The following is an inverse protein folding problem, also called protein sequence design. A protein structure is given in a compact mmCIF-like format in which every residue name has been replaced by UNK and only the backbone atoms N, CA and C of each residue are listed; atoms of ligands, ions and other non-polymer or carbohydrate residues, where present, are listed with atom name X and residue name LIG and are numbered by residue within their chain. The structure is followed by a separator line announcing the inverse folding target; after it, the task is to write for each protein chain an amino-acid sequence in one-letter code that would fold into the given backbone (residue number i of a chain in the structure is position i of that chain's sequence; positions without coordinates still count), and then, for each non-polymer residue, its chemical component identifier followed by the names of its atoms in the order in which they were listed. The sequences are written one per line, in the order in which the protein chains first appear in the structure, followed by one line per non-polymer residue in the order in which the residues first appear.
data_IF_134015581728
#
_entry.id   IF_134015581728
#
_cell.length_a   1.000
_cell.length_b   1.000
_cell.length_c   1.000
_cell.angle_alpha   90.00
_cell.angle_beta   90.00
_cell.angle_gamma   90.00
#
_symmetry.space_group_name_H-M   'P 1'
#
loop_
_entity.id
_entity.type
_entity.pdbx_description
1 polymer ?
#
# COMPACT_ATOMS: atom_id res chain seq x y z
N UNK A 1 30.26 7.12 3.13
CA UNK A 1 29.67 8.06 2.87
C UNK A 1 29.03 8.58 3.90
N UNK A 2 29.24 9.47 4.77
CA UNK A 2 28.04 10.05 6.01
C UNK A 2 26.87 10.73 5.38
N UNK A 3 25.60 10.70 5.74
CA UNK A 3 24.61 11.15 5.58
C UNK A 3 24.13 11.77 6.76
N UNK A 4 24.69 12.52 7.57
CA UNK A 4 24.10 13.41 8.78
C UNK A 4 22.65 13.88 8.63
N UNK A 5 22.35 15.00 7.29
CA UNK A 5 20.70 15.04 7.46
C UNK A 5 19.79 14.57 7.30
N UNK A 6 19.69 12.87 7.38
CA UNK A 6 18.76 12.08 7.43
C UNK A 6 17.98 12.14 8.68
N UNK A 7 16.40 11.59 8.78
CA UNK A 7 15.83 11.88 10.22
C UNK A 7 16.82 10.65 11.40
N UNK A 8 17.44 9.59 10.65
CA UNK A 8 18.46 8.93 11.83
C UNK A 8 19.59 8.99 10.48
N UNK A 9 20.42 9.89 11.01
CA UNK A 9 21.83 9.32 11.05
C UNK A 9 23.03 8.40 10.28
N UNK A 10 23.73 7.90 9.34
CA UNK A 10 23.52 6.97 8.85
C UNK A 10 25.12 7.00 8.38
N UNK A 11 26.07 6.22 7.85
CA UNK A 11 27.18 6.21 7.49
C UNK A 11 27.18 5.13 6.24
N UNK A 12 27.08 5.07 4.89
CA UNK A 12 26.43 4.39 3.51
C UNK A 12 28.11 4.04 3.48
N UNK A 13 28.11 2.75 3.30
CA UNK A 13 29.18 1.56 3.15
C UNK A 13 28.86 0.38 1.70
N UNK A 14 30.10 0.52 0.96
CA UNK A 14 30.51 -0.91 0.43
C UNK A 14 31.60 -1.74 0.45
N UNK A 15 31.68 -2.97 1.00
CA UNK A 15 32.63 -4.01 1.59
C UNK A 15 33.07 -4.24 -0.08
N UNK A 16 34.04 -4.04 -0.65
CA UNK A 16 34.74 -4.31 -1.85
C UNK A 16 35.18 -5.58 -2.16
N UNK A 17 35.21 -6.64 -1.03
CA UNK A 17 35.75 -8.15 -1.03
C UNK A 17 34.41 -9.13 -1.03
N UNK A 18 33.29 -8.53 -0.72
CA UNK A 18 31.69 -9.32 -0.84
C UNK A 18 30.86 -8.62 -1.32
N UNK A 19 31.26 -7.71 -1.86
CA UNK A 19 30.31 -6.60 -1.96
C UNK A 19 29.32 -6.52 -1.73
N UNK A 20 29.16 -6.50 -0.28
CA UNK A 20 27.97 -5.98 -0.05
C UNK A 20 27.63 -4.23 0.54
N UNK A 21 26.45 -4.44 0.45
CA UNK A 21 26.21 -2.31 0.26
C UNK A 21 25.62 -2.44 1.40
N UNK A 22 25.85 -1.44 1.99
CA UNK A 22 24.78 -1.12 3.20
C UNK A 22 24.98 0.05 4.16
N UNK A 23 24.17 0.62 5.44
CA UNK A 23 24.12 1.94 6.06
C UNK A 23 24.59 1.31 7.54
N UNK A 24 25.56 2.23 8.79
CA UNK A 24 25.73 2.14 9.66
C UNK A 24 25.25 3.29 10.69
N UNK A 25 24.59 2.96 11.05
CA UNK A 25 23.76 4.07 12.17
C UNK A 25 24.16 3.78 13.46
N UNK A 26 24.09 4.91 14.46
CA UNK A 26 24.74 4.91 15.68
C UNK A 26 22.98 5.33 16.27
N UNK A 27 23.33 4.33 17.81
CA UNK A 27 22.09 4.33 18.39
C UNK A 27 20.61 4.46 18.06
N UNK A 28 20.45 3.16 17.14
CA UNK A 28 19.49 3.62 16.51
C UNK A 28 18.61 1.73 16.95
N UNK A 29 18.47 1.80 18.46
CA UNK A 29 17.97 1.04 18.88
C UNK A 29 16.46 0.53 18.79
N UNK A 30 15.86 2.04 18.52
CA UNK A 30 14.23 1.41 17.98
C UNK A 30 14.07 0.39 16.41
N UNK A 31 15.05 0.69 15.29
CA UNK A 31 15.25 -0.04 14.13
C UNK A 31 15.46 -1.68 14.55
N UNK A 32 16.37 -1.33 15.64
CA UNK A 32 16.74 -3.22 16.45
C UNK A 32 15.50 -3.46 17.42
N UNK A 33 14.67 -3.26 17.85
CA UNK A 33 13.74 -3.57 18.68
C UNK A 33 12.69 -3.98 17.27
N UNK A 34 12.19 -2.78 16.48
CA UNK A 34 11.06 -3.10 15.48
C UNK A 34 11.55 -4.67 14.68
N UNK A 35 12.93 -4.54 14.29
CA UNK A 35 13.65 -5.95 13.55
C UNK A 35 13.38 -6.98 14.28
N UNK A 36 13.80 -7.38 16.01
CA UNK A 36 13.23 -8.45 16.59
C UNK A 36 11.67 -8.23 16.36
N UNK A 37 10.78 -7.41 16.60
CA UNK A 37 9.39 -7.75 16.24
C UNK A 37 9.09 -8.08 14.91
N UNK A 38 9.30 -7.93 13.86
CA UNK A 38 9.28 -8.20 12.78
C UNK A 38 9.75 -10.31 12.49
N UNK A 39 10.82 -10.41 12.91
CA UNK A 39 11.15 -11.24 13.40
C UNK A 39 10.24 -12.50 14.18
N UNK A 40 9.71 -12.05 15.62
CA UNK A 40 9.10 -12.56 16.18
C UNK A 40 7.53 -12.62 15.04
N UNK A 41 7.05 -11.77 14.86
CA UNK A 41 5.65 -12.05 13.75
C UNK A 41 6.06 -12.92 12.49
N UNK A 42 7.19 -13.09 12.39
CA UNK A 42 7.23 -13.95 10.78
C UNK A 42 7.65 -15.18 11.29
N UNK A 43 7.50 -15.66 13.07
CA UNK A 43 7.74 -16.74 13.79
C UNK A 43 6.77 -17.51 14.19
N UNK A 44 5.65 -16.12 14.62
CA UNK A 44 4.43 -16.54 15.40
C UNK A 44 3.21 -17.34 14.32
N UNK A 45 3.96 -17.08 13.56
CA UNK A 45 2.58 -17.96 12.05
C UNK A 45 3.64 -17.74 10.47
N UNK A 46 3.41 -18.96 10.20
CA UNK A 46 3.99 -19.53 8.96
C UNK A 46 3.22 -18.96 7.46
N UNK A 47 2.63 -18.44 7.41
CA UNK A 47 1.95 -17.45 6.19
C UNK A 47 2.42 -16.25 6.21
N UNK A 48 2.80 -15.94 7.18
CA UNK A 48 3.15 -13.92 7.57
C UNK A 48 4.58 -14.04 6.05
N UNK A 49 5.57 -14.83 6.26
CA UNK A 49 6.79 -14.50 5.58
C UNK A 49 6.55 -14.82 3.82
N UNK A 50 5.48 -15.54 3.28
CA UNK A 50 5.18 -15.51 1.94
C UNK A 50 4.04 -14.41 1.79
N UNK A 51 3.66 -13.98 2.43
CA UNK A 51 2.70 -12.63 2.38
C UNK A 51 3.27 -11.26 2.31
N UNK A 52 4.40 -11.16 3.05
CA UNK A 52 5.67 -10.10 3.13
C UNK A 52 6.03 -10.04 2.04
N UNK A 53 6.93 -11.84 1.17
CA UNK A 53 7.36 -11.75 0.02
C UNK A 53 5.92 -11.33 -1.02
N UNK A 54 5.32 -11.52 -1.29
CA UNK A 54 4.36 -11.92 -2.36
C UNK A 54 3.72 -10.27 -2.56
N UNK A 55 3.68 -9.37 -1.52
CA UNK A 55 3.15 -7.95 -1.48
C UNK A 55 4.46 -7.09 -1.47
N UNK A 56 5.32 -7.44 -1.14
CA UNK A 56 6.95 -6.68 -1.88
C UNK A 56 7.43 -6.90 -3.29
N UNK A 57 6.82 -8.47 -3.32
CA UNK A 57 7.51 -9.01 -4.78
C UNK A 57 6.45 -8.14 -5.65
N UNK A 58 5.11 -8.58 -5.87
CA UNK A 58 3.83 -7.05 -6.32
C UNK A 58 4.11 -5.23 -6.24
N UNK A 59 4.52 -5.00 -4.87
CA UNK A 59 4.65 -3.74 -5.03
C UNK A 59 6.07 -3.29 -6.26
N UNK A 60 6.53 -4.24 -5.98
CA UNK A 60 8.28 -3.68 -6.78
C UNK A 60 7.82 -4.03 -8.25
N UNK A 61 6.69 -4.39 -8.54
CA UNK A 61 6.71 -5.28 -10.11
C UNK A 61 5.60 -3.88 -10.22
N UNK A 62 4.56 -3.64 -9.50
CA UNK A 62 4.13 -1.88 -9.80
C UNK A 62 4.51 -0.81 -9.43
N UNK A 63 5.78 -0.69 -9.53
CA UNK A 63 6.59 0.44 -9.03
C UNK A 63 6.14 1.04 -7.98
N UNK A 64 5.68 0.79 -6.80
CA UNK A 64 4.65 1.33 -5.69
C UNK A 64 5.78 1.16 -4.32
N UNK A 65 7.07 0.35 -4.38
CA UNK A 65 8.03 0.31 -3.54
C UNK A 65 9.06 -0.31 -4.49
N UNK A 66 10.17 0.69 -3.32
CA UNK A 66 11.56 0.60 -4.09
C UNK A 66 12.36 1.39 -3.19
N UNK A 67 13.62 1.08 -3.36
CA UNK A 67 14.59 2.53 -3.05
C UNK A 67 14.96 3.44 -4.61
N UNK A 68 15.16 4.71 -3.95
CA UNK A 68 15.25 6.05 -5.38
C UNK A 68 16.33 5.02 -5.51
N UNK A 69 16.34 4.82 -7.20
CA UNK A 69 17.96 4.19 -7.64
C UNK A 69 18.95 4.84 -7.82
N UNK A 70 19.98 4.75 -6.20
CA UNK A 70 21.66 4.74 -6.04
C UNK A 70 21.92 3.52 -6.79
N UNK A 71 21.64 3.03 -7.81
CA UNK A 71 22.47 2.08 -9.00
C UNK A 71 23.96 2.72 -8.59
N UNK A 72 25.33 2.43 -7.76
CA UNK A 72 26.40 3.06 -7.86
C UNK A 72 26.98 2.08 -9.48
N UNK A 73 26.78 3.32 -10.50
CA UNK A 73 27.33 3.00 -11.96
C UNK A 73 28.52 2.53 -11.42
N UNK A 74 28.32 1.32 -12.17
CA UNK A 74 29.37 0.37 -12.36
C UNK A 74 30.30 0.95 -13.15
N UNK A 75 31.54 2.28 -12.70
CA UNK A 75 32.86 2.06 -13.50
C UNK A 75 33.47 1.31 -13.44
N UNK A 76 33.23 0.38 -14.85
CA UNK A 76 34.28 -0.49 -15.67
C UNK A 76 36.14 0.19 -15.04
N UNK A 77 36.50 -0.60 -15.10
CA UNK A 77 38.09 0.19 -15.66
C UNK A 77 38.12 0.91 -17.10
N UNK A 78 38.32 2.04 -17.02
CA UNK A 78 38.10 3.45 -17.99
C UNK A 78 39.44 2.73 -19.23
N UNK A 79 39.23 2.45 -20.04
CA UNK A 79 40.72 3.18 -20.93
C UNK A 79 40.67 4.38 -21.47
N UNK A 80 41.93 5.41 -21.48
CA UNK A 80 42.02 7.17 -21.88
C UNK A 80 41.79 7.24 -23.32
N UNK A 81 40.59 7.75 -23.73
CA UNK A 81 40.38 8.13 -24.90
C UNK A 81 40.24 9.70 -24.82
N UNK A 82 40.64 10.70 -25.18
CA UNK A 82 40.29 11.80 -25.86
C UNK A 82 39.34 12.66 -24.83
N UNK A 83 39.26 13.90 -24.74
CA UNK A 83 38.99 14.58 -23.85
C UNK A 83 37.87 15.40 -24.93
N UNK A 84 36.53 15.47 -24.41
CA UNK A 84 35.81 17.04 -24.68
C UNK A 84 34.75 17.02 -23.45
N UNK A 85 34.89 18.48 -23.29
CA UNK A 85 33.78 19.06 -21.48
C UNK A 85 32.58 18.98 -21.94
N UNK A 86 32.21 17.79 -21.42
CA UNK A 86 30.82 18.13 -20.45
C UNK A 86 29.94 18.32 -19.78
N UNK A 87 29.29 20.38 -19.74
CA UNK A 87 28.64 20.69 -18.75
C UNK A 87 28.28 19.75 -17.91
N UNK A 88 28.35 20.17 -16.49
CA UNK A 88 27.39 19.69 -15.40
C UNK A 88 26.26 20.75 -15.31
N UNK A 89 25.07 19.88 -15.60
CA UNK A 89 24.10 20.46 -15.37
C UNK A 89 23.94 20.08 -13.51
N UNK A 90 23.46 21.64 -12.54
CA UNK A 90 23.19 20.92 -11.50
C UNK A 90 22.03 20.40 -11.13
N UNK A 91 22.33 19.10 -10.48
CA UNK A 91 20.82 18.71 -10.05
C UNK A 91 19.70 19.01 -9.06
N UNK A 92 18.49 19.04 -9.48
CA UNK A 92 17.73 19.64 -8.52
C UNK A 92 17.89 19.39 -6.76
N UNK A 93 17.88 19.99 -5.84
CA UNK A 93 18.26 19.98 -4.43
C UNK A 93 17.58 18.89 -3.80
N UNK A 94 18.32 17.70 -3.66
CA UNK A 94 17.66 17.00 -2.66
C UNK A 94 16.49 16.52 -1.76
N UNK A 95 15.59 15.95 -1.60
CA UNK A 95 14.48 15.79 -0.73
C UNK A 95 15.26 15.42 0.87
N UNK A 96 15.06 16.12 2.08
CA UNK A 96 15.55 15.69 2.94
C UNK A 96 15.26 14.64 3.40
N UNK A 97 13.89 13.79 3.16
CA UNK A 97 13.31 12.37 3.29
C UNK A 97 14.31 11.35 3.05
N UNK A 98 14.80 11.26 1.85
CA UNK A 98 16.11 10.35 1.82
C UNK A 98 15.27 9.05 0.66
N UNK A 99 14.06 9.33 1.09
CA UNK A 99 13.72 8.02 -0.31
C UNK A 99 12.70 8.58 -1.25
N UNK A 100 12.56 8.37 -2.21
CA UNK A 100 11.31 8.42 -3.58
C UNK A 100 9.79 8.69 -2.52
N UNK A 101 8.75 9.24 -3.46
CA UNK A 101 7.20 8.80 -2.63
C UNK A 101 6.97 8.16 -2.50
N UNK A 102 7.66 6.81 -2.96
CA UNK A 102 7.52 5.20 -2.98
C UNK A 102 7.35 5.03 -1.74
N UNK A 103 6.32 3.62 -1.60
CA UNK A 103 6.47 2.99 0.03
C UNK A 103 7.53 2.50 -0.06
N UNK A 104 8.31 2.88 1.67
CA UNK A 104 9.29 1.86 2.07
C UNK A 104 9.19 0.31 2.23
N UNK A 105 10.12 -0.42 1.97
CA UNK A 105 9.62 -2.03 2.42
C UNK A 105 9.77 -2.21 3.51
N UNK A 106 9.90 -1.71 4.85
CA UNK A 106 8.85 -1.96 5.97
C UNK A 106 7.70 -1.09 6.42
N UNK A 107 7.34 -0.07 5.66
CA UNK A 107 5.41 0.36 5.69
C UNK A 107 5.25 -0.64 5.10
N UNK A 108 5.37 -1.46 3.57
CA UNK A 108 5.09 -1.93 2.93
C UNK A 108 4.86 -3.06 4.04
N UNK A 109 5.63 -3.76 4.65
CA UNK A 109 5.91 -5.17 5.65
C UNK A 109 5.50 -4.78 6.88
N UNK A 110 4.67 -3.64 7.25
CA UNK A 110 3.81 -3.28 8.55
C UNK A 110 2.82 -3.33 7.72
N UNK A 111 2.09 -2.75 6.81
CA UNK A 111 0.51 -3.18 6.20
C UNK A 111 -0.18 -4.35 6.25
N UNK A 112 0.92 -5.59 5.67
CA UNK A 112 0.35 -7.05 6.14
C UNK A 112 0.59 -7.46 7.18
N UNK A 113 1.24 -7.04 8.25
CA UNK A 113 1.23 -7.26 9.04
C UNK A 113 -0.46 -6.74 10.29
N UNK A 114 -0.57 -5.85 9.72
CA UNK A 114 -1.79 -5.05 10.04
C UNK A 114 -2.67 -5.31 9.60
N UNK A 115 -2.77 -6.20 8.42
CA UNK A 115 -4.04 -7.29 7.98
C UNK A 115 -4.32 -8.42 8.33
N UNK A 116 -2.93 -8.72 8.64
CA UNK A 116 -2.79 -10.28 9.83
C UNK A 116 -3.90 -9.86 11.12
N UNK A 117 -3.36 -8.80 11.98
CA UNK A 117 -3.98 -8.40 13.27
C UNK A 117 -5.33 -7.95 12.79
N UNK A 118 -5.92 -7.64 11.99
CA UNK A 118 -7.20 -7.72 11.86
C UNK A 118 -8.06 -8.82 10.92
N UNK A 119 -7.63 -10.22 10.62
CA UNK A 119 -8.26 -11.23 10.44
C UNK A 119 -9.47 -11.45 12.07
N UNK A 120 -10.31 -11.84 11.04
CA UNK A 120 -11.04 -12.65 11.83
C UNK A 120 -11.43 -14.37 11.93
N UNK A 121 -10.95 -15.27 12.91
CA UNK A 121 -10.13 -14.88 14.06
C UNK A 121 -8.48 -14.00 13.33
N UNK A 122 -8.13 -13.43 14.23
CA UNK A 122 -6.83 -13.23 14.27
C UNK A 122 -5.24 -13.55 13.99
N UNK A 123 -4.97 -13.64 12.62
CA UNK A 123 -3.73 -13.89 12.52
C UNK A 123 -2.08 -13.98 13.36
N UNK A 124 -2.49 -12.58 13.96
CA UNK A 124 -1.17 -12.05 14.72
C UNK A 124 -2.06 -11.06 15.79
N UNK A 125 -1.06 -11.33 16.75
CA UNK A 125 -1.80 -10.39 17.47
C UNK A 125 -1.32 -9.18 18.06
N UNK A 126 -1.84 -8.14 18.73
CA UNK A 126 -1.68 -6.68 18.61
C UNK A 126 -0.35 -6.69 19.04
N UNK A 127 0.20 -5.25 19.00
CA UNK A 127 1.06 -5.32 20.11
C UNK A 127 1.24 -4.75 21.33
N UNK A 128 -0.36 -4.11 21.50
CA UNK A 128 -0.68 -3.78 23.01
C UNK A 128 -0.61 -5.58 24.11
N UNK A 129 -1.47 -6.27 22.62
CA UNK A 129 -1.16 -7.86 23.36
C UNK A 129 0.00 -8.06 23.98
N UNK A 130 1.48 -8.01 22.50
CA UNK A 130 2.17 -8.24 22.78
C UNK A 130 3.04 -7.80 24.38
N UNK A 131 2.52 -6.71 24.81
CA UNK A 131 3.17 -5.99 25.57
C UNK A 131 2.46 -6.53 26.75
N UNK A 132 1.51 -6.92 26.91
CA UNK A 132 0.59 -7.35 28.34
C UNK A 132 1.34 -9.04 27.96
N UNK A 133 1.53 -9.39 27.51
CA UNK A 133 2.57 -10.68 27.63
C UNK A 133 4.00 -10.62 28.15
N UNK A 134 4.49 -9.57 27.78
CA UNK A 134 6.32 -9.22 28.21
C UNK A 134 6.52 -9.80 29.86
N UNK A 135 7.50 -10.28 30.34
CA UNK A 135 7.60 -10.49 31.31
C UNK A 135 8.89 -9.27 31.45
N UNK A 136 9.42 -9.21 32.92
CA UNK A 136 10.72 -8.12 33.00
C UNK A 136 11.74 -7.95 32.03
N UNK A 137 11.97 -9.19 31.95
CA UNK A 137 13.51 -9.30 30.98
C UNK A 137 12.91 -9.05 29.35
N UNK A 138 11.99 -8.54 29.01
CA UNK A 138 11.13 -8.50 28.23
C UNK A 138 11.25 -6.97 27.71
N UNK A 139 11.19 -5.83 29.32
CA UNK A 139 11.00 -4.51 29.22
C UNK A 139 11.78 -3.64 28.70
N UNK A 140 11.84 -3.04 27.41
CA UNK A 140 12.72 -1.83 26.81
C UNK A 140 11.97 -1.37 26.91
N UNK A 141 12.71 0.08 26.95
CA UNK A 141 11.69 1.41 26.62
C UNK A 141 13.09 2.26 26.26
N UNK A 142 12.84 2.92 25.00
CA UNK A 142 13.51 3.64 24.24
C UNK A 142 12.70 4.88 23.63
N UNK A 143 13.98 6.07 24.09
CA UNK A 143 13.08 7.28 23.98
C UNK A 143 12.25 7.57 24.31
N UNK A 144 11.71 7.52 25.48
CA UNK A 144 10.31 7.14 25.68
C UNK A 144 9.38 6.39 26.00
N UNK A 145 9.07 5.62 24.25
CA UNK A 145 8.81 4.94 24.13
C UNK A 145 8.72 3.50 24.64
N UNK A 146 7.36 2.49 25.32
CA UNK A 146 7.49 1.38 25.80
C UNK A 146 7.87 0.67 24.20
N UNK A 147 8.60 -0.23 24.34
CA UNK A 147 8.98 -1.25 23.41
C UNK A 147 8.74 -2.64 23.64
N UNK A 148 8.28 -2.66 25.04
CA UNK A 148 8.47 -4.73 25.55
C UNK A 148 7.44 -5.25 25.33
N UNK A 149 8.02 -6.96 24.79
CA UNK A 149 7.29 -7.47 23.86
C UNK A 149 8.05 -9.02 24.61
N UNK A 150 7.46 -9.95 24.14
CA UNK A 150 8.65 -11.62 24.34
C UNK A 150 9.19 -11.72 23.58
N UNK A 151 10.14 -11.76 23.75
CA UNK A 151 11.69 -12.53 22.71
C UNK A 151 11.45 -13.60 22.85
N UNK A 152 10.43 -14.72 22.54
CA UNK A 152 10.36 -15.93 21.77
C UNK A 152 8.88 -16.34 21.54
N UNK A 153 8.51 -17.07 20.65
CA UNK A 153 7.66 -17.34 20.10
C UNK A 153 7.18 -18.82 21.02
N UNK A 154 7.72 -19.00 21.66
CA UNK A 154 6.86 -20.23 22.44
C UNK A 154 5.76 -19.47 23.66
N UNK A 155 6.37 -17.74 23.92
CA UNK A 155 5.28 -17.16 24.80
C UNK A 155 4.13 -16.98 24.21
N UNK A 156 3.49 -17.35 22.84
CA UNK A 156 2.67 -16.88 22.10
C UNK A 156 1.70 -18.33 21.19
N UNK A 157 0.35 -18.34 22.18
CA UNK A 157 -0.67 -19.22 21.62
C UNK A 157 -0.43 -19.02 20.18
N UNK A 158 -0.99 -20.00 19.50
CA UNK A 158 -0.87 -20.05 17.73
C UNK A 158 -2.22 -19.52 17.39
N UNK A 159 -2.53 -18.86 16.44
CA UNK A 159 -3.56 -18.53 15.56
C UNK A 159 -4.65 -19.72 15.59
N UNK A 160 -5.52 -19.24 15.57
CA UNK A 160 -7.19 -20.15 15.55
C UNK A 160 -7.58 -20.04 13.72
N UNK A 161 -7.08 -19.12 13.23
CA UNK A 161 -7.16 -18.06 11.61
C UNK A 161 -7.02 -19.83 10.65
N UNK A 162 -7.42 -20.27 10.16
CA UNK A 162 -7.57 -21.35 9.24
C UNK A 162 -7.36 -20.51 7.37
N UNK A 163 -7.93 -19.70 7.27
CA UNK A 163 -7.30 -19.06 6.52
C UNK A 163 -6.23 -19.17 5.20
N UNK A 164 -6.48 -19.76 3.92
CA UNK A 164 -5.24 -20.01 3.36
C UNK A 164 -4.58 -18.78 2.60
N UNK A 165 -3.10 -18.98 1.99
CA UNK A 165 -2.42 -17.83 1.61
C UNK A 165 -2.85 -17.37 0.31
N UNK A 166 -3.64 -18.20 0.02
CA UNK A 166 -4.74 -17.40 -1.36
C UNK A 166 -5.71 -16.72 -0.73
N UNK A 167 -6.60 -16.85 0.05
CA UNK A 167 -7.33 -15.90 0.20
C UNK A 167 -6.62 -14.70 0.81
N UNK A 168 -5.98 -14.52 1.93
CA UNK A 168 -5.40 -13.77 3.03
C UNK A 168 -4.27 -12.39 1.22
N UNK A 169 -3.80 -13.41 0.32
CA UNK A 169 -3.37 -12.22 -0.74
C UNK A 169 -4.56 -11.63 -1.07
N UNK A 170 -5.80 -12.59 -1.62
CA UNK A 170 -6.86 -11.36 -2.19
C UNK A 170 -7.57 -10.48 -1.47
N UNK A 171 -7.51 -10.76 0.00
CA UNK A 171 -8.32 -10.17 0.99
C UNK A 171 -7.68 -8.98 1.13
N UNK A 172 -5.80 -8.96 1.39
CA UNK A 172 -5.35 -7.80 1.78
C UNK A 172 -5.21 -6.90 0.36
N UNK A 173 -5.45 -7.17 -1.16
CA UNK A 173 -5.68 -6.31 -1.95
C UNK A 173 -7.16 -6.16 -1.94
N UNK A 174 -7.88 -6.53 -1.78
CA UNK A 174 -9.60 -6.49 -1.21
C UNK A 174 -9.92 -4.86 -0.36
N UNK A 175 -9.13 -5.26 1.34
CA UNK A 175 -9.32 -4.38 2.32
C UNK A 175 -8.41 -2.73 1.71
N UNK A 176 -7.37 -2.76 0.99
CA UNK A 176 -6.31 -1.83 0.96
C UNK A 176 -7.23 -1.57 -0.09
N UNK A 177 -7.57 -1.94 -1.13
CA UNK A 177 -8.31 -1.20 -2.29
C UNK A 177 -9.23 -0.36 -2.35
N UNK A 178 -10.14 -0.46 -1.11
CA UNK A 178 -11.09 0.50 -0.86
C UNK A 178 -10.85 1.06 0.78
N UNK A 179 -9.81 1.17 1.28
CA UNK A 179 -9.89 1.37 2.54
C UNK A 179 -9.20 3.17 2.56
N UNK A 180 -9.56 3.79 3.65
CA UNK A 180 -9.92 5.11 3.85
C UNK A 180 -7.85 5.54 4.55
N UNK A 181 -7.43 6.11 3.58
CA UNK A 181 -6.09 5.50 4.30
C UNK A 181 -6.38 7.11 4.59
N UNK A 182 -6.81 8.71 4.21
CA UNK A 182 -6.71 9.91 4.43
C UNK A 182 -7.23 10.41 5.63
N UNK A 183 -8.75 9.42 5.86
CA UNK A 183 -9.31 10.00 7.08
C UNK A 183 -8.78 8.69 8.31
N UNK A 184 -7.98 8.05 8.58
CA UNK A 184 -7.59 7.43 9.50
C UNK A 184 -6.04 6.59 9.56
N UNK A 185 -5.65 6.94 10.87
CA UNK A 185 -4.58 6.37 10.98
C UNK A 185 -4.13 4.83 11.27
N UNK A 186 -3.65 3.82 10.45
CA UNK A 186 -3.27 2.40 10.88
C UNK A 186 -2.34 2.64 12.15
N UNK A 187 -2.75 1.53 13.31
CA UNK A 187 -2.42 1.28 14.13
C UNK A 187 -2.17 -0.19 14.69
N UNK A 188 -0.45 -0.50 14.70
CA UNK A 188 -0.48 -1.69 15.09
C UNK A 188 -0.31 -2.31 16.89
N UNK A 189 -0.20 -1.36 17.04
CA UNK A 189 -0.31 -1.21 18.87
C UNK A 189 -1.80 -1.34 19.29
N UNK A 190 -2.46 -0.85 18.71
CA UNK A 190 -4.27 -0.85 18.58
C UNK A 190 -4.65 -2.00 17.82
N UNK A 191 -4.32 -2.63 16.71
CA UNK A 191 -4.78 -3.74 15.54
C UNK A 191 -5.88 -3.29 14.95
N UNK A 192 -5.91 -1.54 14.64
CA UNK A 192 -7.03 -1.13 14.33
C UNK A 192 -7.14 0.48 13.84
N UNK A 193 -7.91 0.37 12.83
CA UNK A 193 -7.68 1.57 12.13
C UNK A 193 -8.50 3.14 13.30
N UNK A 194 -7.11 4.13 13.71
CA UNK A 194 -7.71 4.81 14.63
C UNK A 194 -8.76 6.11 13.83
N UNK A 195 -10.01 6.53 14.37
CA UNK A 195 -10.37 7.49 13.28
C UNK A 195 -9.26 8.73 13.75
N UNK A 196 -8.83 10.27 12.71
CA UNK A 196 -8.90 11.55 13.08
C UNK A 196 -9.51 12.63 14.02
N UNK A 197 -9.20 13.01 14.46
CA UNK A 197 -7.66 13.40 15.43
C UNK A 197 -7.13 12.08 15.79
N UNK A 198 -6.19 11.20 15.84
CA UNK A 198 -5.67 10.35 16.50
C UNK A 198 -5.71 10.14 18.15
N UNK A 199 -6.04 9.63 19.27
CA UNK A 199 -5.84 9.67 20.76
C UNK A 199 -4.51 10.39 20.94
N UNK A 200 -4.40 11.14 21.76
CA UNK A 200 -3.03 11.42 22.05
C UNK A 200 -1.73 11.00 23.05
N UNK A 201 -0.91 10.80 22.19
CA UNK A 201 0.40 9.94 22.80
C UNK A 201 0.87 10.40 23.97
N UNK A 202 0.37 10.03 25.47
CA UNK A 202 1.08 10.74 26.19
C UNK A 202 2.60 10.59 27.02
N UNK A 203 3.41 9.90 25.79
CA UNK A 203 4.94 9.19 26.38
C UNK A 203 5.52 10.25 26.14
N UNK A 204 5.83 11.07 24.91
CA UNK A 204 6.75 12.21 23.94
C UNK A 204 5.88 13.53 23.93
N UNK A 205 4.59 13.93 24.35
CA UNK A 205 4.21 15.42 23.36
C UNK A 205 4.17 15.52 21.75
N UNK A 206 5.02 14.79 21.33
CA UNK A 206 5.01 15.44 19.62
C UNK A 206 3.99 14.42 19.26
N UNK A 207 3.41 15.50 18.00
CA UNK A 207 2.56 14.94 16.99
C UNK A 207 2.29 14.10 15.78
N UNK A 208 1.99 12.98 15.90
CA UNK A 208 2.37 12.46 14.50
C UNK A 208 1.77 13.04 13.62
N UNK A 209 2.90 12.96 12.28
CA UNK A 209 3.12 13.54 11.23
C UNK A 209 1.88 12.94 10.42
N UNK A 210 0.77 13.97 9.81
CA UNK A 210 -0.22 13.26 8.32
C UNK A 210 -0.20 13.05 7.77
N UNK A 211 -0.83 12.68 6.34
CA UNK A 211 -0.69 12.64 5.11
C UNK A 211 -1.12 11.90 4.53
N UNK A 212 -1.12 11.27 3.02
CA UNK A 212 -2.11 10.64 2.40
C UNK A 212 -2.30 9.35 2.70
N UNK A 213 -1.19 9.01 3.36
CA UNK A 213 -1.04 7.28 3.72
C UNK A 213 -0.50 7.40 5.35
N UNK A 214 -1.55 7.14 6.43
CA UNK A 214 -0.98 7.24 7.66
C UNK A 214 -0.99 6.01 8.51
N UNK A 215 0.63 5.72 8.38
CA UNK A 215 1.14 3.96 9.22
C UNK A 215 1.83 4.28 9.83
N UNK A 216 1.17 4.26 11.53
CA UNK A 216 2.12 4.29 12.64
C UNK A 216 3.06 2.87 13.09
N UNK A 217 4.56 3.89 13.66
CA UNK A 217 4.97 3.04 13.59
C UNK A 217 4.73 1.89 15.47
N UNK A 218 5.24 0.79 14.86
CA UNK A 218 4.17 0.19 16.67
C UNK A 218 5.18 0.71 17.70
N UNK A 219 6.12 1.10 17.95
CA UNK A 219 6.75 1.62 19.05
C UNK A 219 6.67 3.02 18.98
N UNK A 220 7.21 4.15 18.27
CA UNK A 220 7.50 5.17 17.64
C UNK A 220 6.30 5.77 17.44
N UNK A 221 5.33 5.78 18.61
CA UNK A 221 3.60 6.64 18.29
C UNK A 221 3.60 7.50 17.48
N UNK A 222 4.43 8.90 17.77
CA UNK A 222 4.69 9.99 16.75
C UNK A 222 5.27 9.61 15.43
N UNK A 223 5.76 8.30 14.98
CA UNK A 223 6.37 8.21 13.33
C UNK A 223 5.04 8.02 12.87
N UNK A 224 5.13 8.22 11.32
CA UNK A 224 4.03 7.90 10.23
C UNK A 224 5.38 7.51 9.43
N UNK A 225 5.58 5.86 9.54
CA UNK A 225 6.77 5.30 8.80
C UNK A 225 6.02 5.34 7.08
N UNK A 226 5.17 6.35 6.43
CA UNK A 226 4.33 6.26 5.51
C UNK A 226 4.61 7.84 5.19
N UNK A 227 5.02 8.43 6.02
CA UNK A 227 5.13 10.22 5.82
C UNK A 227 6.04 10.68 4.89
N UNK A 228 7.12 9.77 3.97
CA UNK A 228 7.36 10.07 2.68
C UNK A 228 6.04 10.37 0.97
N UNK A 229 4.99 9.44 1.31
CA UNK A 229 4.15 8.96 0.55
C UNK A 229 3.49 10.03 0.40
N UNK A 230 3.37 10.49 -1.34
CA UNK A 230 2.49 11.44 -2.35
C UNK A 230 1.17 10.84 -2.54
N UNK A 231 -0.20 12.11 -2.32
CA UNK A 231 -1.32 11.43 -2.87
C UNK A 231 -1.19 10.75 -4.09
N UNK A 232 -0.51 10.73 -5.25
CA UNK A 232 -0.39 10.21 -6.52
C UNK A 232 0.31 8.74 -6.18
N UNK A 233 0.91 9.06 -5.26
CA UNK A 233 1.32 7.31 -4.87
C UNK A 233 0.46 6.56 -4.31
N UNK A 234 -0.14 7.19 -3.19
CA UNK A 234 -1.31 6.26 -2.55
C UNK A 234 -2.56 6.04 -2.99
N UNK A 235 -3.01 6.84 -4.06
CA UNK A 235 -4.39 6.80 -4.89
C UNK A 235 -3.74 5.77 -6.08
N UNK A 236 -2.32 5.19 -6.38
CA UNK A 236 -2.36 4.80 -6.92
C UNK A 236 -1.58 3.45 -6.48
N UNK A 237 -1.51 3.09 -5.17
CA UNK A 237 -1.42 2.51 -4.37
C UNK A 237 -2.87 1.38 -4.20
N UNK A 238 -4.01 2.05 -3.77
CA UNK A 238 -5.33 1.80 -3.64
C UNK A 238 -5.51 1.14 -5.02
N UNK A 239 -5.43 2.30 -6.68
CA UNK A 239 -6.02 1.55 -7.75
C UNK A 239 -5.37 0.44 -7.61
N UNK A 240 -4.32 0.02 -7.58
CA UNK A 240 -3.18 -1.09 -7.51
C UNK A 240 -4.00 -2.49 -6.94
N UNK A 241 -4.40 -2.14 -5.55
CA UNK A 241 -4.79 -2.98 -4.83
C UNK A 241 -6.38 -3.36 -5.39
N UNK A 242 -7.28 -2.47 -6.02
CA UNK A 242 -8.52 -2.61 -6.45
C UNK A 242 -8.37 -3.75 -7.51
N UNK A 243 -7.41 -3.53 -8.28
CA UNK A 243 -7.17 -4.28 -9.64
C UNK A 243 -6.74 -5.66 -9.18
N UNK A 244 -6.08 -5.80 -8.43
CA UNK A 244 -5.43 -7.13 -7.41
C UNK A 244 -6.46 -8.00 -7.65
N UNK A 245 -7.34 -7.20 -6.61
CA UNK A 245 -8.42 -7.91 -6.23
C UNK A 245 -9.48 -8.75 -6.98
N UNK A 246 -9.82 -7.84 -7.77
CA UNK A 246 -10.05 -8.20 -9.30
C UNK A 246 -9.92 -8.88 -9.90
N UNK A 247 -8.40 -9.29 -10.01
CA UNK A 247 -7.70 -10.48 -10.71
C UNK A 247 -7.71 -11.45 -9.80
N UNK A 248 -7.84 -11.25 -8.35
CA UNK A 248 -7.74 -12.59 -7.38
C UNK A 248 -9.20 -13.36 -7.54
N UNK A 249 -10.11 -12.49 -7.67
CA UNK A 249 -11.43 -13.33 -8.38
C UNK A 249 -11.68 -13.80 -9.39
N UNK A 250 -10.72 -13.93 -10.27
CA UNK A 250 -10.58 -14.36 -11.52
C UNK A 250 -10.57 -15.92 -11.85
N UNK A 251 -10.89 -16.55 -12.81
CA UNK A 251 -10.64 -17.70 -13.01
C UNK A 251 -8.95 -18.01 -13.64
N UNK A 252 -8.37 -16.98 -13.99
CA UNK A 252 -7.03 -17.34 -14.17
C UNK A 252 -6.00 -16.88 -13.14
N UNK A 253 -6.60 -16.39 -12.11
CA UNK A 253 -5.82 -16.19 -10.66
C UNK A 253 -6.01 -17.74 -10.24
N UNK A 254 -7.40 -18.25 -10.06
CA UNK A 254 -7.36 -19.52 -8.92
C UNK A 254 -7.28 -20.75 -10.15
N UNK A 255 -7.31 -20.89 -11.25
CA UNK A 255 -6.79 -22.20 -12.18
C UNK A 255 -5.63 -22.10 -12.88
N UNK A 256 -5.05 -23.40 -12.70
CA UNK A 256 -3.82 -23.40 -13.60
C UNK A 256 -3.70 -23.45 -15.09
N UNK A 257 -2.90 -22.82 -16.09
CA UNK A 257 -3.44 -22.90 -17.44
C UNK A 257 -2.65 -24.27 -17.78
N UNK A 258 -3.96 -24.61 -18.86
CA UNK A 258 -3.30 -26.06 -19.72
C UNK A 258 -2.59 -25.10 -21.03
N UNK A 259 -2.81 -24.71 -21.22
CA UNK A 259 -1.72 -23.81 -22.61
C UNK A 259 -0.97 -22.76 -22.20
N UNK A 260 -0.07 -23.10 -21.40
CA UNK A 260 1.16 -22.12 -21.11
C UNK A 260 1.25 -20.90 -20.25
N UNK A 261 -0.36 -20.20 -20.60
CA UNK A 261 -0.34 -18.69 -20.23
C UNK A 261 -0.05 -18.73 -19.09
N UNK A 262 0.44 -17.22 -18.55
CA UNK A 262 0.75 -17.01 -16.77
C UNK A 262 -0.84 -16.67 -16.53
N UNK A 263 -0.71 -17.04 -15.25
CA UNK A 263 -1.70 -17.61 -14.05
C UNK A 263 -1.36 -17.69 -12.71
N UNK A 264 -2.36 -17.27 -11.66
CA UNK A 264 -2.28 -17.27 -10.52
C UNK A 264 -0.74 -16.02 -10.07
N UNK A 265 0.22 -16.25 -9.38
CA UNK A 265 0.95 -15.55 -8.53
C UNK A 265 2.01 -14.88 -10.01
N UNK A 266 1.90 -15.88 -11.05
CA UNK A 266 2.95 -15.55 -12.10
C UNK A 266 2.18 -14.45 -12.58
N UNK A 267 0.96 -13.98 -12.54
CA UNK A 267 0.33 -13.03 -13.63
C UNK A 267 0.18 -12.09 -12.54
N UNK A 268 -0.20 -12.18 -11.36
CA UNK A 268 -0.12 -11.05 -10.69
C UNK A 268 1.44 -9.88 -10.28
N UNK A 269 2.16 -10.56 -10.41
CA UNK A 269 3.66 -10.10 -10.45
C UNK A 269 4.14 -9.43 -11.64
N UNK A 270 3.81 -9.21 -12.70
CA UNK A 270 3.87 -9.12 -14.19
C UNK A 270 3.69 -7.64 -14.01
N UNK A 271 4.92 -6.79 -14.88
CA UNK A 271 4.91 -5.80 -14.56
C UNK A 271 2.99 -5.35 -15.61
N UNK A 272 2.54 -4.66 -15.33
CA UNK A 272 1.12 -3.79 -15.84
C UNK A 272 0.38 -4.85 -16.27
N UNK A 273 0.52 -5.97 -14.95
CA UNK A 273 -0.40 -7.26 -15.17
C UNK A 273 -2.21 -7.28 -15.03
N UNK A 274 -2.63 -5.77 -14.37
CA UNK A 274 -3.51 -5.67 -13.43
C UNK A 274 -4.21 -4.40 -14.79
N UNK A 275 -3.88 -3.99 -15.60
CA UNK A 275 -4.55 -2.90 -16.60
C UNK A 275 -5.31 -3.82 -17.13
N UNK A 276 -6.54 -4.09 -17.12
CA UNK A 276 -7.34 -4.84 -18.47
C UNK A 276 -7.53 -3.95 -19.08
N UNK A 277 -6.47 -3.98 -20.49
CA UNK A 277 -6.02 -3.34 -21.72
C UNK A 277 -4.99 -2.95 -22.12
N UNK A 278 -4.11 -3.56 -22.25
CA UNK A 278 -2.25 -3.13 -22.48
C UNK A 278 -2.07 -2.93 -23.66
N UNK A 279 -3.00 -2.40 -24.58
CA UNK A 279 -2.91 -1.75 -26.03
C UNK A 279 -2.84 -0.15 -26.40
N UNK A 280 -3.46 0.51 -24.68
CA UNK A 280 -3.69 1.70 -24.71
C UNK A 280 -2.91 2.60 -23.60
N UNK A 281 -2.21 3.54 -23.93
CA UNK A 281 -1.40 4.62 -23.00
C UNK A 281 -1.95 4.80 -21.60
N UNK A 282 -0.70 4.53 -20.60
CA UNK A 282 -1.08 4.50 -19.13
C UNK A 282 -1.98 5.83 -18.76
N UNK A 283 -3.13 5.47 -18.05
CA UNK A 283 -4.04 6.24 -17.03
C UNK A 283 -3.78 7.35 -16.84
N UNK A 284 -3.52 8.48 -17.53
CA UNK A 284 -2.77 9.76 -17.15
C UNK A 284 -3.55 10.66 -16.33
N UNK A 285 -3.35 10.32 -14.99
CA UNK A 285 -3.88 10.98 -13.81
C UNK A 285 -3.46 12.74 -13.51
N UNK A 286 -4.32 13.42 -13.76
CA UNK A 286 -3.59 14.75 -13.08
C UNK A 286 -4.90 15.33 -12.09
N UNK A 287 -4.34 15.44 -10.98
CA UNK A 287 -4.58 16.15 -10.19
C UNK A 287 -5.16 17.18 -9.95
N UNK A 288 -6.04 18.38 -9.90
CA UNK A 288 -6.35 19.16 -9.85
C UNK A 288 -6.20 19.86 -8.86
N UNK A 289 -5.41 20.53 -8.25
CA UNK A 289 -5.41 20.99 -6.63
C UNK A 289 -6.62 22.26 -6.79
N UNK A 290 -7.60 22.51 -5.67
CA UNK A 290 -8.54 23.55 -5.62
C UNK A 290 -8.47 23.98 -3.96
N UNK A 291 -7.39 25.47 -4.37
CA UNK A 291 -7.45 26.06 -3.20
C UNK A 291 -8.57 26.61 -2.36
N UNK A 292 -9.04 25.87 -1.01
CA UNK A 292 -10.12 26.85 -0.45
C UNK A 292 -9.72 27.96 0.45
N UNK A 293 -9.07 29.12 -0.39
CA UNK A 293 -8.41 30.32 0.69
C UNK A 293 -9.57 31.20 0.48
N UNK A 294 -10.88 31.27 0.87
CA UNK A 294 -12.26 32.21 0.61
C UNK A 294 -13.46 31.99 1.09
N UNK A 295 -13.57 31.53 2.08
CA UNK A 295 -14.48 31.39 3.14
C UNK A 295 -14.79 30.79 4.38
N UNK A 296 -14.88 31.40 5.46
CA UNK A 296 -15.33 30.63 7.08
C UNK A 296 -16.81 30.38 6.59
N UNK A 297 -17.17 28.98 6.42
CA UNK A 297 -17.95 28.54 7.65
C UNK A 297 -17.64 26.36 7.36
N UNK A 298 -17.62 26.15 8.66
CA UNK A 298 -17.29 25.17 8.62
C UNK A 298 -18.04 23.99 8.43
N UNK A 299 -18.13 23.28 7.22
CA UNK A 299 -19.28 22.12 6.66
C UNK A 299 -18.55 20.50 6.65
N UNK A 300 -18.94 19.90 7.39
CA UNK A 300 -18.72 18.74 8.18
C UNK A 300 -18.66 17.97 6.42
N UNK A 301 -17.37 17.04 6.40
CA UNK A 301 -17.25 16.10 5.12
C UNK A 301 -17.63 14.44 5.24
N UNK A 302 -18.93 14.87 4.67
CA UNK A 302 -19.27 13.02 4.71
C UNK A 302 -18.70 12.25 3.42
N UNK A 303 -17.56 11.56 4.02
CA UNK A 303 -16.63 10.65 2.53
C UNK A 303 -17.99 9.34 2.06
N UNK A 304 -18.52 10.30 1.05
CA UNK A 304 -19.23 9.48 0.67
C UNK A 304 -20.22 10.53 -0.37
N UNK A 305 -20.57 11.34 -0.15
CA UNK A 305 -21.37 12.35 -1.13
C UNK A 305 -20.60 13.16 -1.83
N UNK A 306 -20.79 13.30 -3.32
CA UNK A 306 -20.33 14.18 -4.47
C UNK A 306 -20.79 15.80 -4.25
N UNK A 307 -20.10 16.33 -3.73
CA UNK A 307 -21.14 17.66 -3.25
C UNK A 307 -21.11 18.16 -4.61
N UNK A 308 -22.26 19.65 -4.13
CA UNK A 308 -22.56 20.43 -5.48
C UNK A 308 -21.50 20.70 -6.66
N UNK A 309 -20.34 21.47 -5.85
CA UNK A 309 -18.66 21.74 -7.05
C UNK A 309 -18.38 20.58 -7.74
N UNK A 310 -18.48 19.24 -7.42
CA UNK A 310 -17.96 17.83 -8.56
C UNK A 310 -18.32 18.34 -9.50
N UNK A 311 -20.26 18.42 -9.61
CA UNK A 311 -20.66 18.91 -11.15
C UNK A 311 -20.18 20.16 -11.89
N UNK A 312 -19.65 21.05 -11.35
CA UNK A 312 -18.76 22.09 -12.01
C UNK A 312 -17.69 21.63 -12.16
N UNK A 313 -17.19 21.51 -11.40
CA UNK A 313 -15.39 20.52 -12.15
C UNK A 313 -15.64 19.89 -12.77
N UNK A 314 -16.75 19.21 -13.06
CA UNK A 314 -16.72 17.87 -14.56
C UNK A 314 -16.98 18.62 -15.53
N UNK A 315 -18.26 19.52 -15.30
CA UNK A 315 -18.59 20.38 -16.78
C UNK A 315 -17.35 21.35 -17.07
N UNK A 316 -16.55 22.03 -16.16
CA UNK A 316 -15.32 22.60 -16.64
C UNK A 316 -14.44 21.95 -16.95
N UNK A 317 -13.96 20.79 -16.71
CA UNK A 317 -12.80 19.85 -17.39
C UNK A 317 -13.50 19.52 -18.61
N UNK A 318 -15.03 19.38 -18.51
CA UNK A 318 -15.59 18.79 -19.98
C UNK A 318 -15.59 19.84 -21.02
N UNK A 319 -15.55 21.38 -20.72
CA UNK A 319 -15.37 22.16 -21.65
C UNK A 319 -13.83 22.29 -22.25
N UNK A 320 -13.02 22.16 -21.25
CA UNK A 320 -11.62 22.06 -21.59
C UNK A 320 -10.91 21.21 -22.42
N UNK A 321 -11.49 20.16 -22.49
CA UNK A 321 -11.45 18.98 -23.29
C UNK A 321 -11.90 19.06 -24.46
N UNK A 322 -13.20 19.62 -24.60
CA UNK A 322 -14.02 19.51 -25.75
C UNK A 322 -14.05 20.81 -26.40
N UNK A 323 -14.22 22.26 -26.14
CA UNK A 323 -13.94 23.26 -26.34
C UNK A 323 -12.82 24.24 -26.68
N UNK A 324 -12.17 23.92 -25.86
CA UNK A 324 -10.40 24.39 -25.65
C UNK A 324 -9.64 23.59 -26.48
N UNK A 325 -9.74 21.94 -26.15
CA UNK A 325 -8.39 21.18 -26.49
C UNK A 325 -9.12 20.18 -27.47
N UNK A 326 -10.47 20.61 -28.05
CA UNK A 326 -11.11 20.12 -29.28
C UNK A 326 -11.28 18.21 -29.11
N UNK A 327 -11.00 17.35 -28.24
CA UNK A 327 -11.56 16.21 -27.75
C UNK A 327 -12.65 15.71 -27.64
N UNK A 328 -12.85 14.33 -28.50
CA UNK A 328 -14.49 13.56 -28.13
C UNK A 328 -14.20 13.15 -26.82
N UNK A 329 -15.29 13.77 -26.20
CA UNK A 329 -15.97 13.62 -24.66
C UNK A 329 -16.77 12.43 -24.95
N UNK A 330 -17.01 11.16 -24.71
CA UNK A 330 -17.63 10.03 -24.70
C UNK A 330 -17.86 9.50 -23.17
N UNK A 331 -19.32 9.44 -23.07
CA UNK A 331 -20.49 9.50 -21.84
C UNK A 331 -19.80 8.34 -21.73
N UNK A 332 -19.55 7.19 -20.71
CA UNK A 332 -19.50 6.10 -20.40
C UNK A 332 -20.83 5.71 -20.00
N UNK A 333 -21.28 4.17 -20.49
CA UNK A 333 -22.68 4.28 -20.03
C UNK A 333 -22.87 3.68 -18.36
N UNK A 334 -23.52 4.19 -17.81
CA UNK A 334 -23.62 3.92 -16.09
C UNK A 334 -23.73 2.37 -15.75
N UNK A 335 -23.08 1.72 -14.77
CA UNK A 335 -23.45 0.33 -14.66
C UNK A 335 -24.90 0.04 -14.19
N UNK A 336 -25.44 -0.98 -14.49
CA UNK A 336 -27.16 -1.26 -14.09
C UNK A 336 -26.98 -1.53 -12.71
N UNK A 337 -28.10 -1.05 -11.70
CA UNK A 337 -28.55 -1.50 -11.15
C UNK A 337 -28.94 -3.06 -10.61
N UNK A 338 -28.84 -3.56 -9.58
CA UNK A 338 -29.58 -4.93 -9.47
C UNK A 338 -31.20 -4.77 -8.94
N UNK A 339 -31.72 -5.30 -9.57
CA UNK A 339 -33.06 -5.42 -9.15
C UNK A 339 -34.49 -4.80 -9.44
N UNK A 340 -34.76 -5.15 -10.73
CA UNK A 340 -36.15 -4.31 -11.39
C UNK A 340 -36.98 -5.53 -12.11
N UNK A 341 -38.36 -6.31 -11.48
CA UNK A 341 -38.90 -7.18 -12.30
C UNK A 341 -39.40 -6.72 -13.31
N UNK A 342 -39.65 -7.37 -14.37
CA UNK A 342 -40.40 -7.07 -15.92
C UNK A 342 -41.98 -7.61 -16.00
N UNK A 343 -42.88 -7.07 -15.33
CA UNK A 343 -44.09 -7.58 -15.90
C UNK A 343 -44.07 -6.39 -16.13
N UNK A 344 -45.64 -6.00 -17.29
CA UNK A 344 -46.64 -7.14 -17.82
C UNK A 344 -47.19 -6.17 -19.55
N UNK A 345 -47.38 -7.06 -20.85
CA UNK A 345 -48.41 -8.25 -20.45
C UNK A 345 -47.79 -9.14 -22.02
N UNK A 346 -48.20 -10.53 -22.52
CA UNK A 346 -49.10 -11.43 -22.41
C UNK A 346 -49.87 -11.62 -23.65
N UNK A 347 -49.82 -12.47 -24.03
CA UNK A 347 -51.12 -12.91 -25.03
C UNK A 347 -50.83 -14.57 -25.28
N UNK A 348 -51.99 -15.25 -25.94
CA UNK A 348 -52.69 -16.52 -25.76
C UNK A 348 -52.19 -17.88 -26.33
N UNK A 349 -52.40 -19.09 -26.07
CA UNK A 349 -51.74 -20.33 -25.99
C UNK A 349 -52.85 -20.46 -27.72
N UNK A 350 -51.82 -20.94 -28.73
CA UNK A 350 -52.55 -22.98 -28.16
C UNK A 350 -51.88 -24.21 -28.25
N UNK A 351 -52.25 -25.10 -27.82
CA UNK A 351 -51.22 -26.20 -27.92
C UNK A 351 -51.41 -26.97 -28.73
N UNK A 352 -49.88 -27.93 -28.87
CA UNK A 352 -49.97 -29.03 -29.84
C UNK A 352 -49.66 -30.24 -29.31
N UNK A 353 -50.45 -31.32 -29.55
CA UNK A 353 -50.02 -32.81 -28.76
C UNK A 353 -48.91 -33.71 -29.05
N UNK A 354 -48.16 -34.37 -27.80
CA UNK A 354 -47.31 -35.59 -28.37
C UNK A 354 -48.59 -36.71 -28.71
N UNK A 355 -48.16 -37.25 -29.78
CA UNK A 355 -48.62 -38.78 -30.29
C UNK A 355 -47.95 -40.54 -29.31
N UNK A 356 -48.83 -41.25 -28.88
CA UNK A 356 -48.04 -42.35 -28.52
C UNK A 356 -48.36 -43.13 -29.21
N UNK A 357 -47.00 -44.20 -29.18
CA UNK A 357 -47.37 -45.71 -29.72
C UNK A 357 -46.28 -45.80 -30.57
N UNK A 358 -46.27 -47.00 -31.57
CA UNK A 358 -46.46 -48.10 -30.78
C UNK A 358 -45.86 -48.81 -29.54
#
# INVERSE_FOLDING_TARGET
RAVPTARRPVVKFCHKQSGLVGDISVDNRLALLNTQFLRLCAEADERVRPLVYAARLWAKQQGLAGEGGQRCSRRGPARPVGGRSAALTPSPPGNPSGGGPLLNNYALTLLVLFFLQTRDPPVLPTVARLRDLAGDEDRAVVGGWDCSFPRDVASLEPSTNTESLCSLLADFFHVFGDFDFPGKVISLREGRALPLPPPAAPETGEGLKLGPLNLQDPFELSHNVAANVNEKTASRFERCCRDAAKYCRSLQYRRKSSKGRAWGLTRLFQPGAVEPGAASAGAFLISIPLDTTGSSQQLCWESGSRGPWFGEVCAAVAFVLRDVLKCSCVAGKPPRAPGEESGLLGDSVPSEELPTGP
#
